data_IF_176122396547
#
_entry.id   IF_176122396547
#
_cell.length_a   1.000
_cell.length_b   1.000
_cell.length_c   1.000
_cell.angle_alpha   90.00
_cell.angle_beta   90.00
_cell.angle_gamma   90.00
#
_symmetry.space_group_name_H-M   'P 1'
#
loop_
_entity.id
_entity.type
_entity.pdbx_description
1 polymer ?
#
# COMPACT_ATOMS: atom_id res chain seq x y z
N UNK A 1 -3.01 29.99 -24.09
CA UNK A 1 -3.27 28.15 -23.34
C UNK A 1 -3.32 27.10 -23.48
N UNK A 2 -3.25 26.92 -25.18
CA UNK A 2 -3.37 25.59 -25.58
C UNK A 2 -1.93 25.05 -25.47
N UNK A 3 -1.05 25.91 -25.29
CA UNK A 3 0.51 25.03 -26.01
C UNK A 3 1.08 24.75 -24.61
N UNK A 4 0.76 25.42 -23.38
CA UNK A 4 1.40 24.73 -22.09
C UNK A 4 1.74 23.35 -21.70
N UNK A 5 0.99 22.23 -22.58
CA UNK A 5 1.26 20.90 -22.18
C UNK A 5 1.83 20.39 -23.48
N UNK A 6 2.13 21.00 -24.19
CA UNK A 6 2.10 20.24 -25.41
C UNK A 6 3.85 19.09 -25.23
N UNK A 7 4.53 19.43 -24.19
CA UNK A 7 5.63 18.59 -23.51
C UNK A 7 5.66 17.70 -22.22
N UNK A 8 4.67 18.56 -21.45
CA UNK A 8 4.42 17.98 -20.15
C UNK A 8 4.25 16.44 -20.26
N UNK A 9 4.69 15.34 -20.87
CA UNK A 9 4.39 14.07 -20.37
C UNK A 9 4.66 13.91 -18.95
N UNK A 10 3.90 13.55 -17.72
CA UNK A 10 4.44 13.25 -16.40
C UNK A 10 5.17 12.29 -16.16
N UNK A 11 6.07 12.39 -15.92
CA UNK A 11 7.22 11.44 -15.55
C UNK A 11 6.92 10.50 -14.56
N UNK A 12 6.63 9.28 -14.69
CA UNK A 12 6.06 8.47 -13.59
C UNK A 12 7.27 7.87 -12.67
N UNK A 13 8.59 8.42 -12.90
CA UNK A 13 9.41 8.23 -12.19
C UNK A 13 10.38 7.05 -12.55
N UNK A 14 10.66 6.01 -11.61
CA UNK A 14 11.24 4.93 -11.61
C UNK A 14 9.93 3.96 -11.97
N UNK A 15 8.68 4.37 -12.17
CA UNK A 15 7.28 3.39 -12.19
C UNK A 15 7.49 3.69 -13.76
N UNK A 16 7.60 4.44 -14.52
CA UNK A 16 7.41 4.45 -16.27
C UNK A 16 7.58 3.25 -16.54
N UNK A 17 8.30 2.75 -16.71
CA UNK A 17 8.56 1.10 -17.27
C UNK A 17 7.39 0.54 -16.67
N UNK A 18 6.54 0.61 -15.67
CA UNK A 18 5.57 -0.80 -15.11
C UNK A 18 3.96 0.12 -16.26
N UNK A 19 4.02 1.51 -16.36
CA UNK A 19 2.81 1.21 -17.60
C UNK A 19 3.60 1.17 -19.11
N UNK A 20 4.36 0.65 -19.25
CA UNK A 20 4.17 0.94 -20.38
C UNK A 20 3.81 -0.83 -21.43
N UNK A 21 3.89 -1.99 -20.47
CA UNK A 21 3.09 -2.62 -20.70
C UNK A 21 1.79 -3.06 -20.07
N UNK A 22 0.50 -3.67 -20.38
CA UNK A 22 -0.69 -3.92 -19.65
C UNK A 22 -0.48 -4.69 -19.14
N UNK A 23 0.52 -5.75 -18.41
CA UNK A 23 0.86 -6.46 -17.54
C UNK A 23 1.36 -5.91 -15.96
N UNK A 24 2.32 -4.71 -16.34
CA UNK A 24 2.42 -3.54 -15.49
C UNK A 24 1.57 -3.17 -14.50
N UNK A 25 0.42 -2.78 -15.92
CA UNK A 25 -0.65 -2.00 -15.36
C UNK A 25 -1.61 -2.68 -14.38
N UNK A 26 -1.53 -4.27 -14.18
CA UNK A 26 -2.12 -5.05 -13.75
C UNK A 26 -1.58 -5.20 -12.54
N UNK A 27 -0.48 -5.39 -12.76
CA UNK A 27 0.98 -6.13 -11.18
C UNK A 27 0.47 -4.41 -10.28
N UNK A 28 0.33 -2.77 -10.66
CA UNK A 28 0.38 -2.46 -10.23
C UNK A 28 -1.13 -1.44 -9.47
N UNK A 29 -1.92 -2.14 -10.29
CA UNK A 29 -3.56 -2.07 -9.93
C UNK A 29 -3.95 -3.02 -8.49
N UNK A 30 -2.95 -4.11 -8.98
CA UNK A 30 -3.07 -5.60 -7.32
C UNK A 30 -2.27 -4.70 -6.12
N UNK A 31 -1.00 -4.79 -6.31
CA UNK A 31 -0.30 -3.85 -5.89
C UNK A 31 -1.13 -2.89 -4.83
N UNK A 32 -1.69 -1.77 -5.29
CA UNK A 32 -2.69 -0.74 -4.88
C UNK A 32 -3.91 -0.89 -4.21
N UNK A 33 -4.45 -1.78 -4.72
CA UNK A 33 -5.56 -2.84 -4.26
C UNK A 33 -4.73 -3.62 -2.61
N UNK A 34 -3.91 -4.42 -2.74
CA UNK A 34 -3.43 -5.02 -1.78
C UNK A 34 -3.38 -4.03 -0.65
N UNK A 35 -2.67 -2.79 -0.88
CA UNK A 35 -2.33 -1.81 -0.26
C UNK A 35 -3.60 -1.20 0.64
N UNK A 36 -4.77 -0.93 -0.20
CA UNK A 36 -5.90 -0.51 0.07
C UNK A 36 -6.66 -1.02 1.03
N UNK A 37 -6.58 -2.95 0.87
CA UNK A 37 -7.40 -4.06 1.89
C UNK A 37 -6.62 -3.71 2.96
N UNK A 38 -5.16 -3.50 3.17
CA UNK A 38 -4.62 -3.53 4.35
C UNK A 38 -4.86 -2.30 5.53
N UNK A 39 -4.85 -1.25 4.52
CA UNK A 39 -5.31 -0.18 5.23
C UNK A 39 -6.93 -0.18 5.61
N UNK A 40 -7.93 -0.90 5.33
CA UNK A 40 -8.98 -1.37 5.35
C UNK A 40 -9.09 -2.32 6.77
N UNK A 41 -8.21 -2.97 6.47
CA UNK A 41 -7.92 -4.24 8.00
C UNK A 41 -7.25 -3.94 9.38
N UNK A 42 -6.46 -2.78 8.75
CA UNK A 42 -5.77 -1.62 10.03
C UNK A 42 -7.01 -0.70 10.50
N UNK A 43 -7.74 -0.38 9.85
CA UNK A 43 -8.90 0.34 10.45
C UNK A 43 -9.82 -0.28 11.26
N UNK A 44 -10.31 -1.61 10.56
CA UNK A 44 -10.85 -2.68 11.01
C UNK A 44 -10.18 -2.65 12.76
N UNK A 45 -9.13 -3.07 12.74
CA UNK A 45 -8.66 -4.00 13.99
C UNK A 45 -8.35 -2.46 14.96
N UNK A 46 -7.59 -1.89 14.42
CA UNK A 46 -8.36 -0.36 15.41
C UNK A 46 -9.60 0.13 16.23
N UNK A 47 -10.55 -0.40 15.54
CA UNK A 47 -12.06 -0.04 15.93
C UNK A 47 -12.39 -1.54 16.63
N UNK A 48 -11.65 -3.18 16.97
CA UNK A 48 -11.78 -3.82 17.30
C UNK A 48 -11.24 -3.58 18.77
N UNK A 49 -10.28 -3.25 18.53
CA UNK A 49 -9.57 -2.47 20.13
C UNK A 49 -10.14 -1.53 20.74
N UNK A 50 -10.37 -0.41 19.94
CA UNK A 50 -11.19 0.39 20.75
C UNK A 50 -12.16 -0.13 21.31
N UNK A 51 -13.40 -0.98 20.76
CA UNK A 51 -14.30 -1.76 21.29
C UNK A 51 -14.25 -2.62 22.50
N UNK A 52 -12.61 -3.58 22.15
CA UNK A 52 -12.30 -4.38 23.27
C UNK A 52 -11.74 -3.67 24.93
N UNK A 53 -11.40 -2.56 24.47
CA UNK A 53 -11.46 -1.66 25.56
C UNK A 53 -12.39 -1.15 26.40
N UNK A 54 -13.10 -0.87 25.31
CA UNK A 54 -14.92 -0.13 26.04
C UNK A 54 -15.39 -1.22 26.78
N UNK A 55 -15.28 -2.63 26.30
CA UNK A 55 -16.06 -3.95 27.22
C UNK A 55 -14.84 -4.49 28.20
N UNK A 56 -13.97 -4.30 29.07
CA UNK A 56 -12.82 -4.39 29.31
C UNK A 56 -12.73 -6.15 29.19
N UNK A 57 -13.22 -6.34 28.43
CA UNK A 57 -12.42 -7.98 27.59
C UNK A 57 -10.98 -7.81 26.78
N UNK A 58 -10.02 -8.32 27.36
CA UNK A 58 -8.60 -8.94 27.52
C UNK A 58 -8.68 -9.97 26.25
N UNK A 59 -8.82 -9.96 25.26
CA UNK A 59 -8.49 -10.89 24.25
C UNK A 59 -7.65 -10.68 23.49
N UNK A 60 -6.65 -10.25 24.19
CA UNK A 60 -4.98 -9.44 24.07
C UNK A 60 -4.33 -10.42 22.60
N UNK A 61 -4.62 -11.64 22.89
CA UNK A 61 -3.48 -11.97 21.58
C UNK A 61 -4.20 -11.72 19.46
N UNK A 62 -5.31 -11.75 19.61
CA UNK A 62 -6.28 -11.36 18.47
C UNK A 62 -6.21 -10.52 18.05
N UNK A 63 -6.58 -9.57 19.04
CA UNK A 63 -6.49 -8.41 18.99
C UNK A 63 -5.18 -7.84 18.73
N UNK A 64 -4.22 -8.04 19.23
CA UNK A 64 -2.92 -7.20 19.19
C UNK A 64 -2.69 -8.53 17.35
N UNK A 65 -2.76 -9.32 17.33
CA UNK A 65 -2.45 -9.40 15.66
C UNK A 65 -3.29 -9.32 14.24
N UNK A 66 -4.82 -8.51 15.02
CA UNK A 66 -5.48 -7.85 13.77
C UNK A 66 -5.05 -6.40 13.94
N UNK A 67 -3.73 -5.53 14.47
CA UNK A 67 -3.33 -4.45 14.10
C UNK A 67 -1.79 -5.11 13.54
N UNK A 68 -1.42 -5.80 14.51
CA UNK A 68 -0.02 -5.89 13.50
C UNK A 68 0.45 -6.74 12.27
N UNK A 69 -0.42 -7.51 11.66
CA UNK A 69 -0.52 -8.02 10.29
C UNK A 69 -0.84 -7.23 9.53
N UNK A 70 -1.40 -5.77 9.35
CA UNK A 70 -2.21 -5.45 8.39
C UNK A 70 -0.47 -4.23 8.67
N UNK A 71 -0.14 -3.89 9.67
CA UNK A 71 0.84 -2.44 9.59
C UNK A 71 2.29 -3.40 8.78
N UNK A 72 2.67 -4.73 9.31
CA UNK A 72 3.76 -5.71 8.57
C UNK A 72 3.57 -5.88 7.11
N UNK A 73 2.23 -6.05 6.66
CA UNK A 73 2.01 -5.94 5.30
C UNK A 73 2.25 -4.50 4.43
N UNK A 74 1.56 -3.49 5.22
CA UNK A 74 1.25 -2.02 4.58
C UNK A 74 3.09 -1.64 4.62
N UNK A 75 4.21 -2.12 5.44
CA UNK A 75 5.66 -1.57 5.43
C UNK A 75 5.90 -2.78 4.30
N UNK A 76 5.78 -3.73 4.23
CA UNK A 76 6.50 -4.44 2.93
C UNK A 76 6.24 -4.17 1.80
N UNK A 77 4.86 -3.52 1.62
CA UNK A 77 4.21 -3.74 0.31
C UNK A 77 4.71 -2.23 -0.45
N UNK A 78 5.20 -1.19 1.01
CA UNK A 78 5.78 0.18 0.59
C UNK A 78 7.55 0.18 0.32
N UNK A 79 7.65 -1.05 0.60
CA UNK A 79 9.17 -1.50 0.59
C UNK A 79 9.52 -2.26 -0.78
N UNK A 80 8.43 -2.68 -1.59
CA UNK A 80 8.47 -3.42 -2.67
C UNK A 80 9.35 -2.35 -4.14
N UNK A 81 7.84 -1.13 -4.07
CA UNK A 81 9.27 0.09 -5.19
C UNK A 81 10.75 0.13 -4.80
N UNK A 82 10.71 0.71 -3.53
CA UNK A 82 11.95 1.41 -2.95
C UNK A 82 13.48 -0.12 -3.18
N UNK A 83 13.09 -1.12 -3.20
CA UNK A 83 13.81 -2.59 -3.10
C UNK A 83 13.75 -2.95 -4.91
N UNK A 84 12.85 -2.26 -5.60
CA UNK A 84 13.01 -2.63 -7.26
C UNK A 84 13.14 -1.53 -7.72
N UNK A 85 13.80 -0.20 -7.06
CA UNK A 85 14.10 1.01 -7.74
C UNK A 85 15.59 0.87 -7.19
N UNK A 86 16.22 0.55 -6.18
CA UNK A 86 17.38 0.05 -5.45
C UNK A 86 18.21 -0.78 -6.45
N UNK A 87 17.31 -1.80 -6.76
CA UNK A 87 17.83 -3.16 -7.85
C UNK A 87 18.12 -2.89 -9.23
N UNK A 88 17.33 -1.92 -9.58
CA UNK A 88 17.14 -1.52 -10.91
C UNK A 88 18.03 0.04 -11.62
N UNK A 89 18.54 0.64 -10.35
CA UNK A 89 19.92 1.82 -10.61
C UNK A 89 21.13 1.37 -9.88
N UNK A 90 21.31 0.40 -9.14
CA UNK A 90 22.48 -0.13 -8.67
C UNK A 90 23.40 -0.74 -9.77
#
# INVERSE_FOLDING_TARGET
MKDLFDNITPGFGPFAPIFDSWVGVLIAAVWAGAFIYCAVQLVIGIGAVAKARKQHRVDSESTVWAILWPIGAIVGLVLVPVIWAALVTA
#
